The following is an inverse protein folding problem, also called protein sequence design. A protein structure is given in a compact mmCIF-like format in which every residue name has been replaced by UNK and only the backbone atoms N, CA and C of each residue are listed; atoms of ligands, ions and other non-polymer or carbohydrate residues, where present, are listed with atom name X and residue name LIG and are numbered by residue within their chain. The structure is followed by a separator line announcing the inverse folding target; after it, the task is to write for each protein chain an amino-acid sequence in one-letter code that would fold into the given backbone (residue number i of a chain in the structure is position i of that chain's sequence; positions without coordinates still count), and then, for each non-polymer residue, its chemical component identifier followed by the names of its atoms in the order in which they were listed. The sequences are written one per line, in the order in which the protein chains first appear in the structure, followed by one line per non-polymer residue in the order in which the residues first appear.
data_IF_359782518117
#
_entry.id   IF_359782518117
#
_cell.length_a   1.000
_cell.length_b   1.000
_cell.length_c   1.000
_cell.angle_alpha   90.00
_cell.angle_beta   90.00
_cell.angle_gamma   90.00
#
_symmetry.space_group_name_H-M   'P 1'
#
loop_
_entity.id
_entity.type
_entity.pdbx_description
1 polymer ?
#
# COMPACT_ATOMS: atom_id res chain seq x y z
N UNK A 1 8.07 -2.25 -6.97
CA UNK A 1 7.80 -2.84 -5.79
C UNK A 1 8.89 -2.41 -5.09
N UNK A 2 10.37 -2.07 -5.09
CA UNK A 2 11.16 -2.03 -3.76
C UNK A 2 10.98 -0.69 -2.85
N UNK A 3 9.85 0.23 -3.86
CA UNK A 3 9.70 1.44 -2.87
C UNK A 3 8.13 1.34 -2.39
N UNK A 4 7.31 0.23 -2.83
CA UNK A 4 6.51 -0.05 -1.93
C UNK A 4 6.55 -0.79 -0.96
N UNK A 5 7.42 -1.63 -0.76
CA UNK A 5 7.83 -2.33 0.08
C UNK A 5 8.71 -1.42 1.22
N UNK A 6 9.62 -0.76 1.15
CA UNK A 6 9.96 0.69 1.63
C UNK A 6 8.89 1.52 2.66
N UNK A 7 8.22 1.82 1.88
CA UNK A 7 6.57 2.61 2.16
C UNK A 7 6.19 1.58 3.31
N UNK A 8 5.70 0.67 3.19
CA UNK A 8 4.76 -0.21 4.31
C UNK A 8 5.93 -0.88 5.36
N UNK A 9 7.30 -0.99 5.16
CA UNK A 9 7.76 -1.17 6.10
C UNK A 9 8.10 0.17 7.23
N UNK A 10 8.35 1.38 6.65
CA UNK A 10 8.01 2.09 7.13
C UNK A 10 6.70 2.03 7.90
N UNK A 11 5.77 2.00 7.77
CA UNK A 11 3.75 1.73 8.11
C UNK A 11 3.89 0.32 9.03
N UNK A 12 5.24 -0.18 9.18
CA UNK A 12 4.82 -1.55 9.97
C UNK A 12 3.75 -2.60 9.13
N UNK A 13 4.04 -2.94 7.92
CA UNK A 13 2.84 -3.44 7.52
C UNK A 13 4.05 -4.24 6.04
N UNK A 14 3.03 -5.36 5.46
CA UNK A 14 3.88 -6.26 4.66
C UNK A 14 3.21 -6.25 3.63
N UNK A 15 3.06 -6.25 2.37
CA UNK A 15 2.45 -7.18 1.38
C UNK A 15 2.15 -8.93 1.76
N UNK A 16 0.94 -9.11 1.77
CA UNK A 16 1.12 -10.50 2.04
C UNK A 16 0.69 -11.16 0.72
N UNK A 17 -0.68 -10.95 0.00
CA UNK A 17 -0.82 -11.45 -1.33
C UNK A 17 -1.49 -10.65 -2.54
N UNK A 18 -0.77 -10.39 -3.82
CA UNK A 18 -1.50 -9.78 -4.69
C UNK A 18 -2.36 -10.48 -5.57
N UNK A 19 -3.74 -10.42 -5.74
CA UNK A 19 -4.47 -11.30 -6.66
C UNK A 19 -4.64 -10.51 -7.27
N UNK A 20 -4.69 -10.80 -8.81
CA UNK A 20 -5.44 -10.18 -10.13
C UNK A 20 -6.16 -11.11 -10.62
N UNK A 21 -7.48 -9.89 -10.55
CA UNK A 21 -8.68 -10.70 -10.94
C UNK A 21 -9.13 -9.89 -12.23
N UNK A 22 -9.70 -10.42 -13.14
CA UNK A 22 -10.48 -10.14 -14.32
C UNK A 22 -11.99 -9.75 -13.83
N UNK A 23 -12.47 -8.99 -14.07
CA UNK A 23 -14.26 -8.61 -13.81
C UNK A 23 -14.77 -9.17 -14.78
N UNK A 24 -16.10 -10.04 -14.52
CA UNK A 24 -16.96 -9.90 -15.48
C UNK A 24 -17.94 -8.73 -16.46
N UNK A 25 -17.41 -9.37 -17.36
CA UNK A 25 -17.67 -8.01 -18.49
C UNK A 25 -17.17 -6.75 -18.77
N UNK A 26 -15.84 -6.62 -18.31
CA UNK A 26 -14.27 -5.76 -18.28
C UNK A 26 -13.18 -6.50 -18.95
N UNK A 27 -12.65 -6.09 -19.60
CA UNK A 27 -11.36 -6.51 -20.13
C UNK A 27 -10.28 -5.96 -19.33
N UNK A 28 -10.33 -4.89 -18.32
CA UNK A 28 -9.70 -4.22 -17.04
C UNK A 28 -8.96 -5.11 -16.31
N UNK A 29 -7.73 -5.38 -16.44
CA UNK A 29 -6.43 -5.44 -15.25
C UNK A 29 -7.05 -4.74 -14.04
N UNK A 30 -7.32 -5.73 -13.05
CA UNK A 30 -7.71 -5.40 -11.12
C UNK A 30 -6.60 -6.52 -10.52
N UNK A 31 -6.27 -5.83 -9.51
CA UNK A 31 -5.63 -6.70 -8.46
C UNK A 31 -5.92 -6.14 -7.12
N UNK A 32 -6.27 -7.39 -6.33
CA UNK A 32 -6.38 -6.91 -4.74
C UNK A 32 -5.15 -7.09 -4.11
N UNK A 33 -4.28 -5.91 -3.44
CA UNK A 33 -3.67 -6.74 -3.02
C UNK A 33 -3.82 -6.57 -1.52
N UNK A 34 -3.71 -7.59 -0.73
CA UNK A 34 -3.29 -7.92 0.80
C UNK A 34 -2.44 -7.05 1.41
N UNK A 35 -2.89 -6.43 2.49
CA UNK A 35 -1.53 -5.46 3.28
C UNK A 35 -1.85 -5.86 4.25
N UNK A 36 -0.86 -6.74 5.25
CA UNK A 36 -1.14 -6.86 6.85
C UNK A 36 -0.40 -5.98 7.69
N UNK A 37 -0.87 -5.70 8.49
CA UNK A 37 -0.07 -5.28 9.93
C UNK A 37 0.84 -6.33 10.82
N UNK A 38 1.76 -5.98 10.63
CA UNK A 38 2.90 -6.27 11.49
C UNK A 38 3.40 -5.64 12.60
N UNK A 39 2.86 -4.66 12.98
CA UNK A 39 2.96 -4.18 14.19
C UNK A 39 2.52 -2.75 14.20
N UNK A 40 2.64 -1.71 15.43
CA UNK A 40 1.89 -0.58 15.70
C UNK A 40 2.64 0.50 14.19
N UNK A 41 2.34 1.38 13.78
CA UNK A 41 2.03 2.47 12.79
C UNK A 41 2.91 3.04 14.10
N UNK A 42 4.02 4.23 13.59
CA UNK A 42 4.30 4.88 13.94
C UNK A 42 3.53 6.10 14.27
N UNK A 43 3.16 6.75 15.48
CA UNK A 43 2.68 8.09 15.46
C UNK A 43 2.56 9.46 14.19
N UNK A 44 4.07 9.36 14.07
CA UNK A 44 4.62 10.49 12.62
C UNK A 44 3.28 10.68 11.48
N UNK A 45 2.35 8.85 11.85
CA UNK A 45 1.91 8.94 10.68
C UNK A 45 0.58 8.89 10.88
N UNK A 46 -0.60 9.28 10.17
CA UNK A 46 -0.53 9.75 8.94
C UNK A 46 0.06 11.59 9.11
N UNK A 47 0.84 11.94 7.73
CA UNK A 47 1.12 13.30 7.71
C UNK A 47 0.09 14.01 7.83
N UNK A 48 0.59 15.13 7.15
CA UNK A 48 -0.82 16.05 6.87
C UNK A 48 -1.07 16.12 5.56
N UNK A 49 -2.25 15.65 5.36
CA UNK A 49 -3.02 15.20 3.91
C UNK A 49 -2.55 16.00 2.87
N UNK A 50 -2.27 17.26 2.96
CA UNK A 50 -0.99 18.12 1.21
C UNK A 50 -0.14 16.73 1.54
N UNK A 51 0.90 16.64 2.27
CA UNK A 51 2.12 16.26 2.14
C UNK A 51 2.14 14.69 2.02
N UNK A 52 0.67 14.08 2.03
CA UNK A 52 0.57 12.32 1.46
C UNK A 52 0.54 12.53 0.37
N UNK A 53 -0.22 13.03 -0.61
CA UNK A 53 -0.09 13.58 -1.69
C UNK A 53 0.88 14.04 -2.50
N UNK A 54 1.51 14.61 -2.09
CA UNK A 54 2.26 15.84 -2.84
C UNK A 54 3.85 15.64 -2.83
N UNK A 55 4.16 14.32 -1.43
CA UNK A 55 5.36 13.41 -0.70
C UNK A 55 4.99 12.49 -0.36
N UNK A 56 5.31 11.83 -1.65
CA UNK A 56 4.95 9.67 -1.04
C UNK A 56 6.01 9.86 -0.02
N UNK A 57 5.55 8.25 0.67
CA UNK A 57 6.58 8.20 1.10
C UNK A 57 7.53 6.78 0.12
N UNK A 58 8.60 7.39 -0.16
CA UNK A 58 9.38 6.89 -0.90
C UNK A 58 8.89 7.87 -2.51
#
# INVERSE_FOLDING_TARGET
VKESNKALSILKATIEEVRTITLPTLEDKRAIVYIKKIGKTPKQYPRKPKEIKDKPLV
#
